data_IF_947734078736
#
_entry.id   IF_947734078736
#
_cell.length_a   1.000
_cell.length_b   1.000
_cell.length_c   1.000
_cell.angle_alpha   90.00
_cell.angle_beta   90.00
_cell.angle_gamma   90.00
#
_symmetry.space_group_name_H-M   'P 1'
#
loop_
_entity.id
_entity.type
_entity.pdbx_description
1 polymer ?
#
# COMPACT_ATOMS: atom_id res chain seq x y z
N UNK A 1 38.74 5.44 29.73
CA UNK A 1 38.41 4.47 28.99
C UNK A 1 37.81 3.13 29.83
N UNK A 2 36.36 3.15 29.55
CA UNK A 2 35.27 2.72 30.30
C UNK A 2 34.79 1.19 30.32
N UNK A 3 34.90 0.75 31.33
CA UNK A 3 34.65 -0.93 31.60
C UNK A 3 33.14 -1.12 32.06
N UNK A 4 32.56 -0.20 31.66
CA UNK A 4 31.00 0.13 31.82
C UNK A 4 30.17 -0.41 30.27
N UNK A 5 31.26 -0.59 28.96
CA UNK A 5 30.23 -0.90 27.64
C UNK A 5 30.30 -2.05 27.76
N UNK A 6 30.65 -3.39 28.62
CA UNK A 6 30.67 -4.85 27.91
C UNK A 6 29.77 -5.34 28.68
N UNK A 7 28.48 -4.67 29.55
CA UNK A 7 27.69 -5.48 30.39
C UNK A 7 26.67 -5.44 30.00
N UNK A 8 26.30 -4.59 28.72
CA UNK A 8 24.60 -4.22 27.82
C UNK A 8 24.84 -5.46 27.17
N UNK A 9 25.70 -5.83 26.43
CA UNK A 9 25.38 -6.71 25.26
C UNK A 9 24.95 -8.58 25.67
N UNK A 10 25.36 -8.73 26.83
CA UNK A 10 25.19 -10.14 27.55
C UNK A 10 23.83 -9.87 28.16
N UNK A 11 23.22 -8.97 28.24
CA UNK A 11 21.80 -9.22 29.14
C UNK A 11 20.79 -9.22 27.43
N UNK A 12 20.98 -8.76 26.44
CA UNK A 12 19.97 -8.92 25.60
C UNK A 12 19.90 -10.46 24.96
N UNK A 13 20.72 -10.61 25.10
CA UNK A 13 21.05 -12.09 24.35
C UNK A 13 20.37 -13.24 25.47
N UNK A 14 20.52 -13.59 26.79
CA UNK A 14 20.01 -14.31 27.66
C UNK A 14 18.26 -13.78 27.74
N UNK A 15 17.69 -12.88 27.11
CA UNK A 15 16.27 -12.23 27.10
C UNK A 15 15.75 -13.09 25.81
N UNK A 16 16.36 -13.10 24.98
CA UNK A 16 15.89 -13.89 23.71
C UNK A 16 15.95 -15.65 24.01
N UNK A 17 17.12 -15.59 24.22
CA UNK A 17 16.79 -17.04 24.60
C UNK A 17 15.46 -17.76 25.58
N UNK A 18 15.57 -17.17 26.72
CA UNK A 18 14.23 -16.88 27.58
C UNK A 18 12.86 -17.21 26.91
N UNK A 19 12.55 -16.13 25.73
CA UNK A 19 11.17 -16.22 24.89
C UNK A 19 11.07 -17.56 24.25
N UNK A 20 12.32 -18.00 23.59
CA UNK A 20 12.61 -19.08 22.74
C UNK A 20 12.39 -20.36 23.42
N UNK A 21 12.43 -20.44 24.65
CA UNK A 21 12.57 -21.49 25.57
C UNK A 21 10.85 -21.59 26.19
N UNK A 22 10.20 -20.93 26.34
CA UNK A 22 9.00 -20.95 26.64
C UNK A 22 8.30 -20.94 25.60
N UNK A 23 8.00 -20.95 24.22
CA UNK A 23 7.59 -21.11 23.11
C UNK A 23 7.69 -22.88 22.94
N UNK A 24 8.60 -23.10 23.27
CA UNK A 24 9.04 -24.99 22.60
C UNK A 24 8.28 -25.73 24.06
N UNK A 25 8.38 -24.93 25.28
CA UNK A 25 7.27 -25.95 26.26
C UNK A 25 5.86 -25.97 26.35
N UNK A 26 5.41 -25.46 25.54
CA UNK A 26 3.86 -25.38 25.08
C UNK A 26 3.75 -26.51 24.20
N UNK A 27 4.73 -27.05 23.84
CA UNK A 27 4.37 -28.44 22.68
C UNK A 27 4.70 -29.58 23.53
N UNK A 28 5.06 -29.97 24.79
CA UNK A 28 5.30 -31.25 25.26
C UNK A 28 4.16 -30.94 26.81
N UNK A 29 3.43 -31.36 26.42
CA UNK A 29 2.76 -32.95 27.51
C UNK A 29 2.43 -33.93 26.88
N UNK A 30 3.31 -35.12 27.48
CA UNK A 30 3.11 -36.63 26.96
C UNK A 30 2.90 -36.81 28.20
N UNK A 31 1.31 -37.05 28.78
CA UNK A 31 0.38 -38.06 28.99
C UNK A 31 -0.82 -38.21 28.61
N UNK A 32 -1.29 -38.68 27.88
CA UNK A 32 -1.54 -40.63 28.56
C UNK A 32 -1.57 -41.57 27.46
N UNK A 33 -0.88 -42.48 27.29
CA UNK A 33 -1.11 -43.83 27.19
C UNK A 33 -1.50 -44.82 28.25
N UNK A 34 -2.48 -45.35 28.12
CA UNK A 34 -3.15 -46.50 28.22
C UNK A 34 -4.81 -46.22 29.06
N UNK A 35 -5.35 -46.62 27.60
CA UNK A 35 -6.76 -47.20 28.11
C UNK A 35 -7.42 -47.68 26.72
N UNK A 36 -7.56 -49.15 26.28
CA UNK A 36 -8.13 -49.55 25.05
C UNK A 36 -9.32 -49.58 24.62
N UNK A 37 -9.60 -49.85 23.49
CA UNK A 37 -10.76 -50.06 22.98
C UNK A 37 -12.07 -49.49 22.90
N UNK A 38 -12.70 -48.29 22.06
CA UNK A 38 -13.55 -48.13 21.22
C UNK A 38 -13.39 -47.27 20.41
N UNK A 39 -13.43 -47.49 19.18
CA UNK A 39 -13.04 -46.83 17.78
C UNK A 39 -14.96 -46.41 17.82
N UNK A 40 -14.84 -44.92 18.16
CA UNK A 40 -16.24 -44.17 17.54
C UNK A 40 -16.05 -43.93 16.37
N UNK A 41 -16.28 -44.89 14.84
CA UNK A 41 -16.74 -44.44 13.78
C UNK A 41 -17.27 -42.72 13.49
N UNK A 42 -16.46 -41.75 13.90
CA UNK A 42 -16.50 -40.27 13.36
C UNK A 42 -16.52 -40.67 11.99
N UNK A 43 -17.27 -39.89 10.67
CA UNK A 43 -16.94 -39.85 9.48
C UNK A 43 -15.60 -39.55 9.63
N UNK A 44 -15.09 -39.18 8.51
CA UNK A 44 -13.77 -38.75 8.42
C UNK A 44 -14.44 -37.55 7.37
N UNK A 45 -14.72 -36.53 7.66
CA UNK A 45 -14.91 -35.10 7.15
C UNK A 45 -13.55 -34.58 6.13
N UNK A 46 -13.46 -35.32 4.95
CA UNK A 46 -12.60 -34.87 4.01
C UNK A 46 -12.24 -33.70 4.31
N UNK A 47 -11.09 -33.04 4.56
CA UNK A 47 -10.68 -31.42 5.11
C UNK A 47 -10.48 -31.29 3.92
N UNK A 48 -11.30 -30.64 2.92
CA UNK A 48 -11.19 -29.80 1.78
C UNK A 48 -10.35 -28.40 2.49
N UNK A 49 -9.24 -28.14 1.72
CA UNK A 49 -7.99 -26.89 1.99
C UNK A 49 -8.89 -25.89 1.94
N UNK A 50 -9.92 -24.99 2.35
CA UNK A 50 -9.92 -23.65 1.81
C UNK A 50 -9.20 -23.37 0.54
N UNK A 51 -9.72 -23.08 -0.21
CA UNK A 51 -9.21 -22.46 -1.51
C UNK A 51 -8.33 -21.31 -1.26
N UNK A 52 -7.06 -21.70 -0.96
CA UNK A 52 -6.13 -20.64 -0.52
C UNK A 52 -5.74 -19.62 -1.91
N UNK A 53 -6.56 -17.95 -1.50
CA UNK A 53 -6.56 -17.35 -2.31
C UNK A 53 -4.82 -17.24 -2.64
N UNK A 54 -4.79 -16.87 -4.45
CA UNK A 54 -3.42 -16.90 -4.92
C UNK A 54 -3.10 -15.54 -4.52
N UNK A 55 -1.75 -15.69 -3.76
CA UNK A 55 -1.23 -14.20 -3.46
C UNK A 55 -0.30 -13.91 -4.63
N UNK A 56 -0.54 -12.91 -5.95
CA UNK A 56 0.08 -12.16 -6.85
C UNK A 56 0.64 -11.01 -6.63
N UNK A 57 1.56 -10.37 -7.11
CA UNK A 57 2.08 -9.28 -7.38
C UNK A 57 1.33 -8.33 -8.03
N UNK A 58 0.81 -7.02 -7.49
CA UNK A 58 -0.25 -5.76 -7.96
C UNK A 58 0.33 -5.54 -9.46
N UNK A 59 1.28 -5.44 -9.86
CA UNK A 59 1.82 -5.33 -11.50
C UNK A 59 1.66 -6.25 -12.42
N UNK A 60 1.30 -7.61 -11.96
CA UNK A 60 1.26 -8.50 -12.88
C UNK A 60 -0.05 -8.72 -13.70
N UNK A 61 -0.87 -7.73 -12.95
CA UNK A 61 -2.22 -7.51 -12.87
C UNK A 61 -2.62 -6.83 -14.27
N UNK A 62 -3.32 -7.45 -15.23
CA UNK A 62 -3.86 -6.43 -16.43
C UNK A 62 -4.31 -5.07 -16.47
N UNK A 63 -4.98 -5.23 -15.24
CA UNK A 63 -6.07 -3.68 -15.25
C UNK A 63 -5.13 -2.77 -14.18
N UNK A 64 -3.99 -2.91 -13.72
CA UNK A 64 -2.74 -2.40 -12.84
C UNK A 64 -2.16 -1.46 -14.16
N UNK A 65 -1.50 -2.20 -15.17
CA UNK A 65 -1.00 -1.57 -16.55
C UNK A 65 -1.98 -0.11 -16.91
N UNK A 66 -3.22 -0.99 -16.98
CA UNK A 66 -4.14 -0.03 -17.87
C UNK A 66 -4.33 1.03 -17.74
N UNK A 67 -5.04 0.86 -15.91
CA UNK A 67 -4.79 2.64 -15.08
C UNK A 67 -3.33 2.83 -15.24
N UNK A 68 -2.32 2.32 -15.05
CA UNK A 68 -1.31 3.52 -15.30
C UNK A 68 -0.48 3.76 -16.67
N UNK A 69 -1.25 3.31 -17.51
CA UNK A 69 -1.44 3.74 -19.04
C UNK A 69 -1.98 5.29 -19.01
N UNK A 70 -3.19 4.53 -18.40
CA UNK A 70 -4.57 5.85 -18.63
C UNK A 70 -4.13 6.64 -17.97
N UNK A 71 -2.96 7.21 -16.72
CA UNK A 71 -3.03 8.07 -15.87
C UNK A 71 -1.56 9.06 -16.30
N UNK A 72 -0.70 7.64 -17.32
CA UNK A 72 0.49 8.76 -18.11
C UNK A 72 -0.19 9.55 -19.04
N UNK A 73 -1.07 9.11 -20.24
CA UNK A 73 -1.56 9.30 -21.18
C UNK A 73 -2.30 10.84 -20.53
N UNK A 74 -3.43 10.72 -19.50
CA UNK A 74 -3.65 12.03 -18.94
C UNK A 74 -3.34 13.16 -18.79
N UNK A 75 -1.87 12.23 -17.76
CA UNK A 75 -1.10 13.60 -17.88
C UNK A 75 -0.25 14.32 -18.97
N UNK A 76 0.13 13.34 -19.66
CA UNK A 76 0.62 13.98 -21.45
C UNK A 76 -0.13 14.89 -21.67
N UNK A 77 -1.65 14.40 -22.06
CA UNK A 77 -2.34 15.44 -22.75
C UNK A 77 -2.48 16.71 -21.94
N UNK A 78 -2.69 17.06 -20.98
CA UNK A 78 -2.89 18.13 -20.07
C UNK A 78 -1.68 18.71 -19.73
N UNK A 79 -0.54 17.87 -20.03
CA UNK A 79 0.79 18.59 -20.07
C UNK A 79 0.82 19.46 -21.72
N UNK A 80 -0.15 18.94 -22.71
CA UNK A 80 0.05 19.61 -24.19
C UNK A 80 -1.01 20.66 -24.17
N UNK A 81 -2.14 20.35 -23.53
CA UNK A 81 -3.38 21.03 -24.20
C UNK A 81 -4.15 21.45 -22.55
N UNK A 82 -3.65 22.42 -21.43
CA UNK A 82 -4.66 22.83 -20.61
C UNK A 82 -6.25 22.93 -20.67
N UNK A 83 -6.26 22.44 -19.56
CA UNK A 83 -7.87 22.72 -19.50
C UNK A 83 -8.27 24.12 -18.65
N UNK A 84 -6.98 24.48 -18.50
CA UNK A 84 -7.66 26.18 -17.22
C UNK A 84 -6.34 26.97 -17.84
N UNK A 85 -6.53 28.37 -17.68
CA UNK A 85 -5.98 29.23 -18.33
C UNK A 85 -4.92 29.68 -16.40
N UNK A 86 -5.01 28.85 -15.25
CA UNK A 86 -4.51 29.18 -14.41
C UNK A 86 -3.42 28.23 -14.17
N UNK A 87 -2.13 28.80 -14.92
CA UNK A 87 -0.97 27.85 -14.64
C UNK A 87 -0.72 27.33 -13.27
N UNK A 88 -0.62 28.19 -12.17
CA UNK A 88 -0.72 27.41 -10.78
C UNK A 88 -1.80 26.25 -10.70
N UNK A 89 -2.70 26.54 -10.70
CA UNK A 89 -4.26 25.47 -10.59
C UNK A 89 -3.70 24.39 -11.28
N UNK A 90 -3.58 24.49 -12.88
CA UNK A 90 -3.29 23.55 -13.74
C UNK A 90 -2.05 22.76 -13.49
N UNK A 91 -0.58 23.03 -12.75
CA UNK A 91 0.54 22.69 -12.34
C UNK A 91 0.38 21.68 -11.31
N UNK A 92 -0.76 22.14 -9.74
CA UNK A 92 -1.03 21.78 -8.91
C UNK A 92 -1.53 20.15 -9.52
N UNK A 93 -2.95 20.12 -10.41
CA UNK A 93 -3.61 19.14 -10.97
C UNK A 93 -2.09 18.04 -10.93
N UNK A 94 -1.10 18.64 -12.20
CA UNK A 94 -0.13 17.95 -13.07
C UNK A 94 0.58 17.42 -11.97
N UNK A 95 1.04 18.00 -10.72
CA UNK A 95 1.71 17.06 -9.73
C UNK A 95 0.79 16.23 -8.83
N UNK A 96 0.01 16.33 -8.70
CA UNK A 96 -0.99 15.53 -8.03
C UNK A 96 -1.39 14.20 -9.24
N UNK A 97 -1.75 14.12 -10.36
CA UNK A 97 -1.02 12.71 -11.31
C UNK A 97 0.37 12.06 -11.00
N UNK A 98 0.95 12.79 -11.16
CA UNK A 98 2.91 12.25 -10.32
C UNK A 98 2.80 11.52 -10.06
N UNK A 99 2.18 12.63 -8.34
CA UNK A 99 1.95 11.60 -6.87
C UNK A 99 1.18 9.92 -7.23
N UNK A 100 -0.23 10.19 -8.10
CA UNK A 100 -0.68 8.75 -7.96
C UNK A 100 0.28 8.24 -9.21
N UNK A 101 0.62 8.44 -10.14
CA UNK A 101 1.84 7.55 -10.75
C UNK A 101 3.10 7.17 -9.29
N UNK A 102 3.96 8.02 -8.87
CA UNK A 102 4.55 7.52 -7.83
C UNK A 102 3.93 6.57 -6.85
N UNK A 103 2.50 6.77 -6.62
CA UNK A 103 2.32 5.81 -5.72
C UNK A 103 1.63 4.43 -6.25
N UNK A 104 1.45 4.34 -7.29
CA UNK A 104 1.48 3.34 -8.08
C UNK A 104 2.59 2.65 -8.17
N UNK A 105 3.52 3.04 -8.55
CA UNK A 105 4.75 2.23 -8.34
C UNK A 105 5.57 1.86 -7.16
N UNK A 106 5.58 2.99 -6.39
CA UNK A 106 6.09 1.90 -4.45
C UNK A 106 4.91 1.04 -4.62
N UNK A 107 3.82 0.92 -4.86
CA UNK A 107 2.57 -0.29 -4.55
C UNK A 107 2.46 -1.12 -5.63
N UNK A 108 3.41 -1.23 -6.63
CA UNK A 108 3.50 -2.41 -7.85
C UNK A 108 3.87 -3.83 -7.35
N UNK A 109 5.08 -3.41 -6.36
CA UNK A 109 5.30 -5.51 -5.92
C UNK A 109 4.35 -5.30 -4.72
N UNK A 110 3.69 -4.98 -4.30
CA UNK A 110 2.79 -5.84 -2.95
C UNK A 110 2.20 -6.56 -3.50
N UNK A 111 2.37 -7.97 -2.55
CA UNK A 111 1.61 -9.09 -2.67
C UNK A 111 0.05 -8.88 -2.00
N UNK A 112 -0.63 -9.53 -2.58
CA UNK A 112 -2.29 -9.46 -2.00
C UNK A 112 -2.66 -10.85 -2.86
N UNK A 113 -4.27 -10.50 -2.49
CA UNK A 113 -5.16 -11.41 -3.06
C UNK A 113 -5.71 -10.54 -4.31
N UNK A 114 -6.40 -11.47 -4.78
CA UNK A 114 -6.75 -10.71 -6.40
C UNK A 114 -8.25 -10.43 -5.71
N UNK A 115 -8.67 -10.36 -4.45
CA UNK A 115 -9.70 -9.15 -4.27
C UNK A 115 -9.30 -7.77 -3.78
N UNK A 116 -8.28 -8.06 -2.86
CA UNK A 116 -7.34 -6.84 -2.24
C UNK A 116 -7.17 -5.79 -3.16
N UNK A 117 -6.00 -6.72 -4.24
CA UNK A 117 -5.79 -5.48 -5.46
C UNK A 117 -6.67 -5.29 -6.49
N UNK A 118 -8.00 -5.86 -6.82
CA UNK A 118 -9.59 -5.35 -7.12
C UNK A 118 -10.00 -4.08 -6.46
N UNK A 119 -9.92 -3.99 -5.39
CA UNK A 119 -10.56 -3.24 -4.16
C UNK A 119 -9.25 -1.88 -4.47
N UNK A 120 -7.80 -2.10 -4.47
CA UNK A 120 -7.04 -0.74 -4.28
C UNK A 120 -6.96 -0.50 -5.72
N UNK A 121 -7.10 -1.36 -6.73
CA UNK A 121 -6.97 -0.26 -8.34
C UNK A 121 -8.23 0.20 -8.67
N UNK A 122 -9.61 0.02 -8.40
CA UNK A 122 -10.99 0.47 -7.67
C UNK A 122 -10.68 1.70 -6.95
N UNK A 123 -10.56 1.80 -6.13
CA UNK A 123 -10.49 2.78 -5.32
C UNK A 123 -9.27 3.88 -6.11
N UNK A 124 -8.47 3.63 -6.30
CA UNK A 124 -7.17 4.25 -7.19
C UNK A 124 -8.03 4.97 -8.17
N UNK A 125 -8.51 4.32 -9.30
CA UNK A 125 -9.37 4.55 -10.79
C UNK A 125 -10.19 5.69 -9.87
N UNK A 126 -11.21 5.55 -8.73
CA UNK A 126 -12.51 6.87 -8.41
C UNK A 126 -11.22 7.98 -8.29
N UNK A 127 -10.33 7.99 -7.22
CA UNK A 127 -9.25 9.10 -7.02
C UNK A 127 -8.89 9.33 -7.57
N UNK A 128 -8.34 9.19 -9.41
CA UNK A 128 -7.97 9.54 -10.62
C UNK A 128 -8.97 10.30 -11.33
N UNK A 129 -10.40 9.73 -11.01
CA UNK A 129 -11.22 10.36 -12.40
C UNK A 129 -12.12 11.20 -11.45
N UNK A 130 -12.17 11.53 -9.96
CA UNK A 130 -12.61 12.13 -8.98
C UNK A 130 -11.52 13.32 -9.16
N UNK A 131 -10.43 13.32 -9.10
CA UNK A 131 -9.30 14.62 -9.62
C UNK A 131 -9.62 14.81 -10.88
N UNK A 132 -9.49 14.14 -12.03
CA UNK A 132 -10.10 14.72 -13.03
C UNK A 132 -11.14 15.54 -13.36
N UNK A 133 -12.21 15.03 -12.67
CA UNK A 133 -13.56 15.94 -12.69
C UNK A 133 -13.34 16.89 -11.99
N UNK A 134 -12.95 17.53 -11.14
CA UNK A 134 -12.65 18.27 -10.15
C UNK A 134 -11.54 19.56 -10.99
N UNK A 135 -10.94 19.16 -11.76
CA UNK A 135 -9.98 19.89 -12.52
C UNK A 135 -10.65 20.40 -13.75
N UNK A 136 -11.41 19.59 -14.19
CA UNK A 136 -12.07 19.56 -15.45
C UNK A 136 -13.11 21.24 -15.12
N UNK A 137 -13.88 20.99 -14.16
CA UNK A 137 -15.33 21.95 -13.42
C UNK A 137 -14.37 23.24 -12.92
N UNK A 138 -13.08 23.59 -13.00
CA UNK A 138 -12.59 24.22 -11.73
C UNK A 138 -13.08 23.88 -10.14
N UNK A 139 -13.09 22.74 -9.67
CA UNK A 139 -13.64 22.62 -8.47
C UNK A 139 -12.28 22.65 -7.57
N UNK A 140 -12.16 22.30 -6.20
CA UNK A 140 -10.92 22.40 -5.31
C UNK A 140 -10.57 20.88 -5.54
N UNK A 141 -9.26 20.72 -6.03
CA UNK A 141 -9.08 19.84 -6.15
C UNK A 141 -8.99 18.28 -5.02
N UNK A 142 -9.17 19.00 -3.67
CA UNK A 142 -9.12 18.15 -2.49
C UNK A 142 -8.00 17.72 -1.55
N UNK A 143 -6.59 18.43 -2.20
CA UNK A 143 -5.60 18.30 -1.33
C UNK A 143 -4.72 19.62 -1.83
N UNK A 144 -4.09 20.18 -1.03
CA UNK A 144 -2.86 20.88 -1.22
C UNK A 144 -1.66 20.08 -1.74
N UNK A 145 -0.85 21.13 -2.05
CA UNK A 145 0.46 20.69 -1.97
C UNK A 145 1.50 21.65 -2.26
N UNK A 146 3.21 20.84 -1.00
CA UNK A 146 3.86 21.92 -1.23
C UNK A 146 5.23 20.69 -1.61
N UNK A 147 6.19 21.30 -2.46
CA UNK A 147 6.91 20.81 -3.31
C UNK A 147 8.69 21.51 -3.54
N UNK A 148 9.02 21.24 -2.68
CA UNK A 148 10.54 21.06 -2.67
C UNK A 148 11.60 20.76 -4.06
N UNK A 149 11.86 21.71 -4.89
CA UNK A 149 12.78 21.68 -5.87
C UNK A 149 13.86 22.10 -5.94
N UNK A 150 14.60 21.16 -6.67
CA UNK A 150 16.28 21.05 -6.84
C UNK A 150 16.81 22.32 -6.60
N UNK A 151 16.65 23.71 -7.27
CA UNK A 151 17.13 24.60 -7.04
C UNK A 151 17.00 25.44 -5.50
N UNK A 152 15.93 24.87 -4.84
CA UNK A 152 16.26 25.21 -3.59
C UNK A 152 14.62 26.01 -3.49
N UNK A 153 13.63 26.45 -4.63
CA UNK A 153 12.73 26.91 -4.20
C UNK A 153 11.68 25.88 -4.15
N UNK A 154 10.18 26.43 -3.27
CA UNK A 154 8.95 25.75 -2.99
C UNK A 154 8.26 26.07 -4.06
N UNK A 155 7.44 25.16 -4.26
CA UNK A 155 5.86 25.65 -5.08
C UNK A 155 5.12 24.98 -3.96
N UNK A 156 4.02 25.54 -3.91
CA UNK A 156 3.14 25.58 -2.61
C UNK A 156 1.93 25.95 -3.19
N UNK A 157 0.43 25.10 -2.96
CA UNK A 157 -0.52 25.74 -3.56
C UNK A 157 -1.36 24.70 -2.83
N UNK A 158 -2.63 25.64 -2.42
CA UNK A 158 -3.82 24.87 -1.51
C UNK A 158 -4.78 23.68 -2.09
N UNK A 159 -4.65 24.17 -3.59
CA UNK A 159 -5.65 22.98 -4.35
C UNK A 159 -6.85 23.64 -4.96
N UNK A 160 -6.91 25.33 -4.74
CA UNK A 160 -7.90 26.12 -5.21
C UNK A 160 -7.79 26.83 -6.50
N UNK A 161 -8.72 26.57 -7.48
CA UNK A 161 -8.28 27.58 -8.43
C UNK A 161 -8.40 28.97 -8.36
N UNK A 162 -8.03 29.50 -9.24
CA UNK A 162 -8.07 31.52 -8.74
C UNK A 162 -9.28 31.67 -9.49
N UNK A 163 -10.46 31.88 -9.02
CA UNK A 163 -11.41 33.04 -9.48
C UNK A 163 -10.71 34.27 -9.85
N UNK A 164 -10.46 34.63 -11.24
CA UNK A 164 -10.39 35.94 -11.72
C UNK A 164 -11.71 36.68 -11.02
N UNK A 165 -10.99 37.80 -10.63
CA UNK A 165 -12.35 38.84 -9.88
C UNK A 165 -12.87 39.57 -10.75
#
# INVERSE_FOLDING_TARGET
MSRRVLLGAALVVALLGAQLALLAWERSDPEQFGVRDRIPTTPSTSYTPAPTDEVEILSARPDYRELRHRVEDMRDRYREEPATTDEDYHRAFLYLLADQLGAMRFEANRGGTARQHERTLRERREKIEELERRYLNSEPLGSGMRIHRPDGTVFEHDGRPHTAG
#
